data_IF_496708549817
#
_entry.id   IF_496708549817
#
_cell.length_a   1.000
_cell.length_b   1.000
_cell.length_c   1.000
_cell.angle_alpha   90.00
_cell.angle_beta   90.00
_cell.angle_gamma   90.00
#
_symmetry.space_group_name_H-M   'P 1'
#
loop_
_entity.id
_entity.type
_entity.pdbx_description
1 polymer ?
#
# COMPACT_ATOMS: atom_id res chain seq x y z
N UNK A 1 14.08 20.38 -76.54
CA UNK A 1 13.78 18.72 -77.72
C UNK A 1 13.12 18.13 -76.85
N UNK A 2 11.80 17.98 -76.69
CA UNK A 2 10.90 17.28 -77.65
C UNK A 2 10.89 15.76 -77.06
N UNK A 3 10.04 15.01 -76.57
CA UNK A 3 9.19 14.72 -77.05
C UNK A 3 8.42 13.41 -75.73
N UNK A 4 7.22 13.72 -75.34
CA UNK A 4 6.01 13.64 -75.17
C UNK A 4 5.93 11.78 -76.05
N UNK A 5 4.97 11.28 -75.25
CA UNK A 5 3.49 10.66 -75.26
C UNK A 5 3.05 9.14 -74.73
N UNK A 6 2.44 9.28 -73.89
CA UNK A 6 1.39 8.18 -73.99
C UNK A 6 0.84 7.23 -73.17
N UNK A 7 0.12 6.85 -72.36
CA UNK A 7 -0.69 6.08 -71.87
C UNK A 7 -0.97 5.16 -73.05
N UNK A 8 -1.64 3.91 -73.08
CA UNK A 8 -2.55 3.85 -72.13
C UNK A 8 -3.43 2.21 -71.61
N UNK A 9 -4.15 1.77 -71.16
CA UNK A 9 -5.18 0.90 -71.00
C UNK A 9 -5.17 -0.52 -69.60
N UNK A 10 -6.31 0.14 -69.64
CA UNK A 10 -6.65 -1.08 -68.43
C UNK A 10 -6.87 -2.69 -68.49
N UNK A 11 -7.08 -3.57 -67.46
CA UNK A 11 -8.09 -4.73 -67.54
C UNK A 11 -8.01 -5.37 -66.02
N UNK A 12 -9.34 -5.00 -65.35
CA UNK A 12 -9.67 -6.11 -64.26
C UNK A 12 -9.03 -7.31 -64.06
N UNK A 13 -9.08 -8.02 -62.90
CA UNK A 13 -9.24 -9.50 -62.03
C UNK A 13 -8.89 -9.28 -60.73
N UNK A 14 -10.18 -9.49 -60.04
CA UNK A 14 -10.48 -9.33 -58.80
C UNK A 14 -9.78 -11.30 -58.35
N UNK A 15 -8.90 -11.04 -57.28
CA UNK A 15 -8.88 -11.71 -56.33
C UNK A 15 -8.59 -11.92 -55.07
N UNK A 16 -9.80 -12.48 -54.33
CA UNK A 16 -10.04 -12.26 -52.86
C UNK A 16 -8.65 -13.35 -52.16
N UNK A 17 -7.74 -12.19 -51.24
CA UNK A 17 -6.78 -12.77 -50.13
C UNK A 17 -7.57 -12.75 -48.65
N UNK A 18 -7.40 -13.59 -48.04
CA UNK A 18 -8.06 -13.28 -46.54
C UNK A 18 -7.37 -13.47 -46.07
N UNK A 19 -6.52 -11.98 -45.11
CA UNK A 19 -5.73 -11.69 -44.49
C UNK A 19 -6.10 -12.03 -43.17
N UNK A 20 -5.41 -12.85 -42.38
CA UNK A 20 -5.79 -13.25 -40.58
C UNK A 20 -4.90 -12.05 -40.59
N UNK A 21 -5.67 -11.45 -39.73
CA UNK A 21 -5.26 -9.89 -38.60
C UNK A 21 -4.62 -10.75 -37.47
N UNK A 22 -3.34 -11.00 -37.10
CA UNK A 22 -3.09 -11.17 -35.70
C UNK A 22 -3.10 -9.89 -35.14
N UNK A 23 -4.39 -10.27 -33.93
CA UNK A 23 -4.41 -9.01 -32.80
C UNK A 23 -3.28 -9.23 -31.93
N UNK A 24 -2.31 -8.52 -31.95
CA UNK A 24 -1.41 -8.48 -31.06
C UNK A 24 -2.49 -7.58 -29.27
N UNK A 25 -2.67 -8.81 -28.44
CA UNK A 25 -3.11 -7.98 -27.05
C UNK A 25 -2.02 -7.86 -26.37
N UNK A 26 -1.36 -6.81 -26.51
CA UNK A 26 -0.55 -6.17 -25.53
C UNK A 26 -0.92 -5.83 -24.26
N UNK A 27 -0.87 -6.73 -23.29
CA UNK A 27 -1.44 -6.78 -21.73
C UNK A 27 -0.49 -5.56 -21.01
N UNK A 28 -0.94 -3.97 -21.75
CA UNK A 28 -0.69 -3.18 -21.08
C UNK A 28 -1.00 -3.04 -19.37
N UNK A 29 -0.12 -3.91 -18.59
CA UNK A 29 -0.42 -3.65 -17.24
C UNK A 29 -0.36 -2.13 -16.88
N UNK A 30 -1.55 -1.45 -17.00
CA UNK A 30 -1.37 -0.30 -16.48
C UNK A 30 -1.63 0.00 -14.71
N UNK A 31 0.11 0.04 -13.97
CA UNK A 31 -0.40 0.77 -13.10
C UNK A 31 -1.11 1.62 -12.91
N UNK A 32 -2.25 1.77 -12.23
CA UNK A 32 -3.08 2.71 -12.13
C UNK A 32 -2.66 3.75 -10.79
N UNK A 33 -2.56 4.62 -11.85
CA UNK A 33 -2.18 6.26 -11.08
C UNK A 33 -3.27 6.27 -9.66
N UNK A 34 -3.45 7.11 -8.57
CA UNK A 34 -3.85 6.81 -7.74
C UNK A 34 -5.22 7.92 -8.32
N UNK A 35 -6.46 7.26 -8.31
CA UNK A 35 -7.63 8.18 -8.88
C UNK A 35 -7.70 9.73 -8.08
N UNK A 36 -8.15 10.90 -8.84
CA UNK A 36 -8.39 12.30 -8.51
C UNK A 36 -9.51 12.13 -7.00
N UNK A 37 -8.82 12.43 -6.22
CA UNK A 37 -9.60 11.92 -4.54
C UNK A 37 -11.50 12.86 -5.29
N UNK A 38 -12.23 11.97 -4.82
CA UNK A 38 -13.79 12.31 -4.61
C UNK A 38 -13.87 13.56 -3.78
N UNK A 39 -15.09 14.49 -4.67
CA UNK A 39 -15.55 15.80 -3.85
C UNK A 39 -15.59 15.23 -2.06
N UNK A 40 -15.47 16.05 -1.32
CA UNK A 40 -15.68 16.09 0.10
C UNK A 40 -17.49 15.74 0.11
N UNK A 41 -17.51 14.59 0.45
CA UNK A 41 -19.18 14.16 0.92
C UNK A 41 -19.81 15.10 1.66
N UNK A 42 -20.94 15.93 1.05
CA UNK A 42 -21.97 16.50 1.86
C UNK A 42 -22.05 16.29 3.35
N UNK A 43 -22.36 14.63 3.46
CA UNK A 43 -22.53 14.18 4.68
C UNK A 43 -21.60 12.55 4.61
N UNK A 44 -20.51 11.98 4.93
CA UNK A 44 -19.99 11.51 5.26
C UNK A 44 -20.59 10.43 6.47
N UNK A 45 -21.87 9.91 5.62
CA UNK A 45 -22.81 9.03 6.32
C UNK A 45 -21.94 7.90 7.28
N UNK A 46 -22.38 7.90 8.26
CA UNK A 46 -21.72 6.68 9.33
C UNK A 46 -21.14 5.29 8.50
N UNK A 47 -21.46 4.54 7.58
CA UNK A 47 -21.10 4.03 6.53
C UNK A 47 -19.45 3.31 6.84
N UNK A 48 -19.36 2.79 7.35
CA UNK A 48 -17.91 2.20 7.43
C UNK A 48 -17.01 1.78 6.39
N UNK A 49 -15.85 2.07 6.77
CA UNK A 49 -14.54 2.27 5.95
C UNK A 49 -14.79 -0.22 5.39
N UNK A 50 -14.49 -0.43 4.39
CA UNK A 50 -14.43 -1.62 4.07
C UNK A 50 -13.10 -2.32 4.39
N UNK A 51 -12.14 -2.67 4.99
CA UNK A 51 -10.77 -3.15 5.19
C UNK A 51 -10.72 -4.71 4.96
N UNK A 52 -9.82 -5.00 4.54
CA UNK A 52 -9.82 -6.45 3.97
C UNK A 52 -8.42 -6.99 4.23
N UNK A 53 -8.88 -8.06 5.65
CA UNK A 53 -8.12 -8.40 6.25
C UNK A 53 -7.21 -9.21 5.53
N UNK A 54 -7.09 -9.82 4.52
CA UNK A 54 -6.76 -10.55 3.50
C UNK A 54 -7.58 -11.56 3.28
N UNK A 55 -7.02 -13.07 1.97
CA UNK A 55 -7.21 -14.31 1.65
C UNK A 55 -7.02 -15.15 2.81
N UNK A 56 -7.49 -15.92 3.41
CA UNK A 56 -7.14 -17.09 4.03
C UNK A 56 -7.84 -18.76 3.36
N UNK A 57 -6.94 -19.64 3.45
CA UNK A 57 -7.82 -20.87 3.23
C UNK A 57 -9.29 -21.34 4.05
N UNK A 58 -9.14 -21.24 5.25
CA UNK A 58 -9.94 -21.14 5.71
C UNK A 58 -9.95 -19.61 7.05
N UNK A 59 -11.15 -19.53 7.82
CA UNK A 59 -11.39 -18.62 9.01
C UNK A 59 -12.52 -19.08 10.15
N UNK A 60 -11.61 -19.30 11.33
CA UNK A 60 -12.55 -19.64 12.26
C UNK A 60 -13.27 -17.82 13.20
N UNK A 61 -14.25 -17.64 12.89
CA UNK A 61 -15.07 -17.10 13.18
C UNK A 61 -15.74 -17.28 14.77
N UNK A 62 -15.55 -16.07 15.77
CA UNK A 62 -16.71 -16.05 16.90
C UNK A 62 -16.84 -14.30 17.36
N UNK A 63 -17.72 -14.22 18.07
CA UNK A 63 -18.35 -12.79 18.64
C UNK A 63 -18.15 -12.99 20.35
N UNK A 64 -18.51 -11.83 20.57
CA UNK A 64 -18.18 -11.44 22.57
C UNK A 64 -19.57 -11.15 22.68
N UNK A 65 -20.55 -11.50 21.63
CA UNK A 65 -22.33 -11.80 21.85
C UNK A 65 -23.18 -12.38 20.70
N UNK A 66 -24.20 -12.42 21.14
CA UNK A 66 -25.12 -13.23 20.31
C UNK A 66 -24.68 -12.67 18.62
N UNK A 67 -24.59 -13.28 17.80
CA UNK A 67 -24.60 -12.96 16.43
C UNK A 67 -25.62 -13.61 15.16
N UNK A 68 -25.52 -13.06 13.78
CA UNK A 68 -26.34 -13.41 12.75
C UNK A 68 -25.00 -13.33 12.02
N UNK A 69 -25.31 -15.01 10.71
CA UNK A 69 -24.93 -14.89 9.70
C UNK A 69 -25.64 -14.52 8.61
N UNK A 70 -25.68 -13.91 7.58
CA UNK A 70 -26.54 -12.59 7.13
C UNK A 70 -26.00 -13.26 5.18
N UNK A 71 -26.87 -13.48 4.39
CA UNK A 71 -26.38 -14.24 3.48
C UNK A 71 -26.62 -12.81 2.64
N UNK A 72 -26.14 -13.21 1.33
CA UNK A 72 -26.39 -12.00 0.05
C UNK A 72 -27.96 -11.33 0.00
N UNK A 73 -28.59 -12.33 0.37
CA UNK A 73 -30.26 -11.90 0.07
C UNK A 73 -31.06 -11.23 1.11
N UNK A 74 -30.10 -10.91 2.60
CA UNK A 74 -30.22 -10.56 3.83
C UNK A 74 -30.73 -11.04 4.67
N UNK A 75 -30.91 -12.86 4.06
CA UNK A 75 -31.49 -13.90 5.37
C UNK A 75 -30.55 -14.09 6.41
N UNK A 76 -31.30 -14.49 7.56
CA UNK A 76 -30.72 -15.05 8.81
C UNK A 76 -30.40 -16.49 8.18
N UNK A 77 -28.91 -16.34 7.50
CA UNK A 77 -28.68 -18.23 7.21
C UNK A 77 -28.39 -19.41 8.68
N UNK A 78 -27.43 -18.44 9.37
CA UNK A 78 -27.00 -18.92 10.65
C UNK A 78 -27.38 -17.85 11.47
N UNK A 79 -27.64 -18.53 12.79
CA UNK A 79 -27.15 -17.63 14.31
C UNK A 79 -26.40 -18.33 15.54
N UNK A 80 -26.04 -17.95 16.39
CA UNK A 80 -25.60 -18.49 17.50
C UNK A 80 -25.04 -17.82 18.91
N UNK A 81 -24.52 -17.82 19.75
CA UNK A 81 -24.33 -17.21 20.98
C UNK A 81 -22.96 -16.46 21.12
N UNK A 82 -22.53 -16.04 22.50
CA UNK A 82 -21.24 -15.78 22.36
C UNK A 82 -20.40 -16.68 22.65
N UNK A 83 -19.35 -16.81 22.14
CA UNK A 83 -18.55 -17.47 22.06
C UNK A 83 -18.11 -18.72 21.00
N UNK A 84 -19.72 -18.85 20.50
CA UNK A 84 -19.74 -20.06 19.34
C UNK A 84 -19.02 -19.76 18.30
N UNK A 85 -18.02 -20.76 18.15
CA UNK A 85 -16.92 -20.88 17.39
C UNK A 85 -17.79 -21.22 15.31
N UNK A 86 -17.55 -20.52 14.45
CA UNK A 86 -18.00 -20.78 12.91
C UNK A 86 -16.23 -21.32 12.37
N UNK A 87 -16.19 -22.05 11.79
CA UNK A 87 -15.39 -22.44 10.86
C UNK A 87 -15.81 -22.54 9.62
N UNK A 88 -15.50 -21.27 8.37
CA UNK A 88 -15.61 -20.89 7.12
C UNK A 88 -14.68 -21.18 6.50
N UNK A 89 -14.67 -21.87 4.95
CA UNK A 89 -13.97 -22.25 4.06
C UNK A 89 -14.55 -21.70 2.82
N UNK A 90 -13.91 -22.08 1.67
CA UNK A 90 -14.41 -21.73 0.36
C UNK A 90 -13.88 -22.44 -0.27
N UNK A 91 -14.71 -23.30 -1.50
CA UNK A 91 -14.26 -24.34 -2.79
C UNK A 91 -14.67 -23.75 -3.87
N UNK A 92 -14.45 -23.39 -5.04
CA UNK A 92 -14.83 -23.25 -6.48
C UNK A 92 -16.04 -21.99 -6.28
N UNK A 93 -15.85 -21.21 -5.21
CA UNK A 93 -17.06 -20.03 -5.15
C UNK A 93 -17.81 -20.18 -4.13
N UNK A 94 -18.06 -21.52 -3.79
CA UNK A 94 -18.67 -21.39 -2.41
C UNK A 94 -18.39 -21.63 -1.19
N UNK A 95 -19.36 -20.60 -0.51
CA UNK A 95 -18.04 -20.81 1.18
C UNK A 95 -19.00 -21.93 1.65
N UNK A 96 -18.45 -22.78 2.38
CA UNK A 96 -18.81 -23.59 3.60
C UNK A 96 -18.78 -23.26 5.02
N UNK A 97 -19.96 -23.31 5.56
CA UNK A 97 -19.63 -23.01 7.61
C UNK A 97 -19.68 -24.53 7.36
N UNK A 98 -18.85 -25.20 8.85
CA UNK A 98 -18.69 -25.85 9.68
C UNK A 98 -19.34 -25.74 11.20
N UNK A 99 -20.29 -25.76 11.64
CA UNK A 99 -20.69 -25.52 12.71
C UNK A 99 -20.35 -26.62 13.95
N UNK A 100 -20.07 -26.41 15.13
CA UNK A 100 -19.00 -26.90 16.52
C UNK A 100 -19.73 -28.25 16.45
N UNK A 101 -21.22 -28.77 16.22
CA UNK A 101 -21.81 -29.98 16.33
C UNK A 101 -21.40 -30.90 14.87
N UNK A 102 -20.47 -30.48 13.96
CA UNK A 102 -19.90 -31.16 13.11
C UNK A 102 -21.13 -30.88 11.40
N UNK A 103 -22.09 -30.44 11.55
CA UNK A 103 -23.25 -29.63 10.74
C UNK A 103 -22.32 -28.96 9.38
N UNK A 104 -22.38 -29.13 8.15
CA UNK A 104 -21.94 -28.43 7.04
C UNK A 104 -23.16 -28.05 6.40
N UNK A 105 -23.16 -26.71 5.84
CA UNK A 105 -23.66 -25.50 5.37
C UNK A 105 -23.02 -24.74 4.12
N UNK A 106 -23.75 -24.89 2.66
CA UNK A 106 -23.28 -24.11 1.99
C UNK A 106 -23.95 -23.12 1.67
N UNK A 107 -23.24 -21.83 0.95
CA UNK A 107 -23.80 -20.81 0.64
C UNK A 107 -22.97 -20.16 -0.12
N UNK A 108 -23.70 -19.61 -1.05
CA UNK A 108 -23.15 -18.33 -2.12
C UNK A 108 -22.65 -17.20 -1.45
N UNK A 109 -21.68 -16.75 -2.31
CA UNK A 109 -21.12 -15.59 -1.48
C UNK A 109 -21.28 -14.48 -1.85
N UNK A 110 -21.45 -13.39 -1.12
CA UNK A 110 -20.51 -12.79 -0.02
C UNK A 110 -21.82 -13.06 1.55
N UNK A 111 -21.42 -13.72 2.60
CA UNK A 111 -22.62 -13.68 3.64
C UNK A 111 -21.32 -13.08 4.56
N UNK A 112 -22.40 -12.11 5.21
CA UNK A 112 -21.89 -11.12 6.56
C UNK A 112 -22.54 -11.61 7.63
N UNK A 113 -21.31 -11.86 9.06
CA UNK A 113 -20.76 -11.62 10.02
C UNK A 113 -21.12 -10.78 10.98
N UNK A 114 -22.60 -10.33 11.63
CA UNK A 114 -22.86 -9.47 12.48
C UNK A 114 -23.25 -10.09 13.75
N UNK A 115 -22.71 -9.13 14.86
CA UNK A 115 -23.50 -9.39 16.32
C UNK A 115 -24.38 -8.48 16.55
N UNK A 116 -25.28 -9.09 17.50
CA UNK A 116 -26.31 -8.27 17.92
C UNK A 116 -26.50 -7.26 18.34
N UNK A 117 -25.22 -7.19 19.36
CA UNK A 117 -24.80 -5.77 20.05
C UNK A 117 -23.85 -4.97 19.09
N UNK A 118 -24.57 -3.52 18.79
CA UNK A 118 -23.26 -2.82 18.43
C UNK A 118 -21.87 -2.91 18.89
N UNK A 119 -21.94 -2.97 20.03
CA UNK A 119 -20.59 -2.20 20.69
C UNK A 119 -19.95 -4.02 21.03
N UNK A 120 -19.85 -5.03 20.59
CA UNK A 120 -20.23 -6.30 20.63
C UNK A 120 -18.51 -6.49 19.64
N UNK A 121 -17.40 -7.54 19.99
CA UNK A 121 -16.33 -7.75 18.94
C UNK A 121 -16.71 -8.81 18.39
N UNK A 122 -16.05 -8.98 17.12
CA UNK A 122 -15.71 -10.04 16.57
C UNK A 122 -14.61 -10.87 16.12
N UNK A 123 -14.08 -11.74 16.43
CA UNK A 123 -12.88 -12.36 16.15
C UNK A 123 -12.77 -12.79 15.54
N UNK A 124 -11.62 -12.72 14.71
CA UNK A 124 -11.05 -13.85 12.96
C UNK A 124 -9.72 -14.66 13.39
N UNK A 125 -9.81 -15.54 13.27
CA UNK A 125 -8.56 -16.38 13.97
C UNK A 125 -7.89 -15.76 15.30
N UNK A 126 -8.75 -15.98 16.18
CA UNK A 126 -8.34 -15.17 17.33
C UNK A 126 -7.99 -13.37 17.32
N UNK A 127 -8.05 -12.74 16.35
CA UNK A 127 -8.21 -11.41 16.39
C UNK A 127 -9.02 -11.08 15.96
N UNK A 128 -9.60 -9.96 17.19
CA UNK A 128 -10.32 -9.12 17.85
C UNK A 128 -10.65 -7.70 16.93
N UNK A 129 -12.06 -7.73 16.58
CA UNK A 129 -12.43 -6.48 15.27
C UNK A 129 -13.99 -5.76 16.01
N UNK A 130 -14.02 -4.69 15.49
CA UNK A 130 -15.01 -3.79 16.04
C UNK A 130 -16.01 -3.96 14.65
N UNK A 131 -17.59 -3.88 14.61
CA UNK A 131 -18.42 -3.88 13.52
C UNK A 131 -18.66 -4.70 12.90
N UNK A 132 -18.67 -5.02 11.79
CA UNK A 132 -18.75 -6.83 11.04
C UNK A 132 -17.93 -7.11 10.43
N UNK A 133 -18.03 -8.30 9.72
CA UNK A 133 -17.28 -8.36 8.77
C UNK A 133 -18.17 -9.15 7.45
N UNK A 134 -17.90 -9.23 6.51
CA UNK A 134 -18.27 -9.48 5.10
C UNK A 134 -16.78 -10.81 4.81
N UNK A 135 -17.74 -11.54 4.07
CA UNK A 135 -17.04 -13.05 3.83
C UNK A 135 -17.48 -13.46 2.07
N UNK A 136 -16.35 -13.38 1.75
CA UNK A 136 -16.39 -13.44 0.23
C UNK A 136 -15.33 -15.06 -0.09
N UNK A 137 -15.76 -15.41 -1.30
CA UNK A 137 -15.42 -16.40 -1.97
C UNK A 137 -14.22 -16.15 -2.76
N UNK A 138 -12.64 -16.31 -2.75
CA UNK A 138 -11.84 -16.13 -3.39
C UNK A 138 -10.62 -17.37 -3.94
N UNK A 139 -10.06 -17.33 -5.27
CA UNK A 139 -9.42 -18.58 -5.55
C UNK A 139 -8.42 -19.24 -4.74
N UNK A 140 -7.87 -18.74 -3.93
CA UNK A 140 -7.40 -19.70 -2.56
C UNK A 140 -7.53 -19.74 -1.08
N UNK A 141 -9.21 -19.25 -1.41
CA UNK A 141 -10.02 -19.54 0.25
C UNK A 141 -10.63 -18.22 0.50
N UNK A 142 -10.80 -17.98 1.33
CA UNK A 142 -11.86 -17.08 1.99
C UNK A 142 -11.10 -15.55 2.03
N UNK A 143 -12.17 -14.40 1.18
CA UNK A 143 -11.67 -12.79 1.88
C UNK A 143 -12.37 -12.56 2.92
N UNK A 144 -11.71 -12.22 3.63
CA UNK A 144 -12.33 -11.32 5.23
C UNK A 144 -11.88 -9.61 4.63
N UNK A 145 -13.22 -9.11 5.04
CA UNK A 145 -13.84 -7.69 4.86
C UNK A 145 -14.14 -7.85 6.35
N UNK A 146 -13.48 -6.35 7.06
CA UNK A 146 -14.17 -6.09 8.12
C UNK A 146 -14.63 -4.77 7.94
N UNK A 147 -15.87 -4.55 8.50
CA UNK A 147 -16.82 -3.47 8.00
C UNK A 147 -17.21 -2.38 9.54
N UNK A 148 -16.11 -1.00 9.56
CA UNK A 148 -16.01 -0.84 10.84
C UNK A 148 -15.98 0.77 10.66
N UNK A 149 -16.81 1.55 11.72
CA UNK A 149 -16.32 3.32 11.41
C UNK A 149 -15.23 3.61 11.51
N UNK A 150 -14.72 4.97 10.87
CA UNK A 150 -13.68 5.23 10.42
C UNK A 150 -12.82 5.59 11.62
N UNK A 151 -13.51 6.33 12.68
CA UNK A 151 -12.87 6.21 13.90
C UNK A 151 -12.34 5.11 14.79
N UNK A 152 -12.75 4.16 15.15
CA UNK A 152 -12.44 2.87 15.18
C UNK A 152 -11.57 2.02 14.34
N UNK A 153 -11.80 2.28 12.85
CA UNK A 153 -10.88 2.07 12.62
C UNK A 153 -9.44 2.50 12.93
N UNK A 154 -9.39 3.89 13.05
CA UNK A 154 -7.94 4.72 12.82
C UNK A 154 -7.58 4.32 14.37
N UNK A 155 -8.04 3.75 15.80
CA UNK A 155 -8.15 3.21 16.88
C UNK A 155 -7.13 1.98 16.64
N UNK A 156 -7.31 0.99 15.40
CA UNK A 156 -6.52 0.11 15.09
C UNK A 156 -5.02 0.08 14.34
N UNK A 157 -5.34 1.77 13.47
CA UNK A 157 -4.12 1.96 12.79
C UNK A 157 -3.73 2.31 13.15
N UNK A 158 -3.65 3.66 13.91
CA UNK A 158 -2.34 4.86 14.06
C UNK A 158 -1.03 4.35 15.51
N UNK A 159 -1.49 3.28 16.42
CA UNK A 159 -0.76 2.94 16.83
C UNK A 159 0.57 1.36 16.25
N UNK A 160 -0.42 1.18 15.40
CA UNK A 160 0.57 0.20 14.24
C UNK A 160 1.31 0.84 13.51
N UNK A 161 1.15 1.74 12.80
CA UNK A 161 1.77 2.87 12.45
C UNK A 161 2.85 3.58 12.70
N UNK A 162 2.73 4.26 13.97
CA UNK A 162 3.63 5.31 14.60
C UNK A 162 4.54 4.49 15.56
N UNK A 163 3.67 2.92 16.36
CA UNK A 163 3.91 2.56 17.17
C UNK A 163 3.58 3.29 18.91
N UNK A 164 3.87 2.40 20.07
CA UNK A 164 3.49 3.10 21.32
C UNK A 164 4.39 4.08 21.57
N UNK A 165 3.56 5.30 21.84
CA UNK A 165 3.75 6.21 22.50
C UNK A 165 4.04 6.88 23.56
N UNK A 166 4.57 7.89 24.11
CA UNK A 166 4.05 8.51 25.33
C UNK A 166 3.42 9.82 25.25
N UNK A 167 3.02 10.52 26.01
CA UNK A 167 2.17 12.35 26.17
C UNK A 167 3.17 12.39 25.29
N UNK A 168 4.39 13.07 25.39
CA UNK A 168 5.39 13.77 24.87
C UNK A 168 5.02 13.56 23.03
N UNK A 169 4.52 12.95 22.67
CA UNK A 169 4.84 12.34 21.15
C UNK A 169 2.87 12.86 21.48
N UNK A 170 2.17 13.46 21.50
CA UNK A 170 0.29 13.33 21.24
C UNK A 170 0.91 13.91 20.15
N UNK A 171 0.82 15.40 19.50
CA UNK A 171 0.90 15.92 18.53
C UNK A 171 1.26 15.63 16.92
N UNK A 172 2.01 14.45 17.23
CA UNK A 172 2.75 13.56 16.21
C UNK A 172 1.34 12.32 15.78
N UNK A 173 0.72 11.54 17.17
CA UNK A 173 -0.30 11.05 16.92
C UNK A 173 -1.39 11.63 16.84
N UNK A 174 -1.81 12.95 16.56
CA UNK A 174 -2.48 13.24 16.09
C UNK A 174 -2.63 14.04 14.94
N UNK A 175 -1.24 14.09 13.96
CA UNK A 175 -0.89 14.33 13.15
C UNK A 175 -1.45 13.00 12.36
N UNK A 176 -0.69 11.88 12.40
CA UNK A 176 -1.02 10.71 11.89
C UNK A 176 -2.38 10.31 12.18
N UNK A 177 -3.37 10.55 13.22
CA UNK A 177 -4.70 9.98 13.16
C UNK A 177 -5.55 10.91 11.46
N UNK A 178 -5.13 11.92 11.44
CA UNK A 178 -5.75 13.23 10.40
C UNK A 178 -5.06 12.63 9.27
N UNK A 179 -3.64 12.46 9.05
CA UNK A 179 -2.88 11.70 7.37
C UNK A 179 -3.80 10.51 7.18
N UNK A 180 -3.98 9.40 8.69
CA UNK A 180 -4.88 8.08 8.32
C UNK A 180 -6.45 8.04 8.22
N UNK A 181 -6.93 9.16 8.50
CA UNK A 181 -8.14 9.78 8.48
C UNK A 181 -8.63 9.60 6.77
N UNK A 182 -7.92 10.97 6.54
CA UNK A 182 -7.27 11.42 4.68
C UNK A 182 -7.25 10.22 3.86
N UNK A 183 -6.50 9.52 4.10
CA UNK A 183 -6.20 8.43 3.12
C UNK A 183 -7.18 7.69 3.38
N UNK A 184 -7.92 6.86 4.53
CA UNK A 184 -9.01 6.46 4.18
C UNK A 184 -10.04 6.96 3.77
N UNK A 185 -10.43 8.08 4.05
CA UNK A 185 -12.09 8.87 3.74
C UNK A 185 -11.31 8.93 1.87
N UNK A 186 -10.42 9.51 1.91
CA UNK A 186 -10.21 9.31 -0.04
C UNK A 186 -10.32 8.05 -0.74
N UNK A 187 -10.43 7.02 -0.16
CA UNK A 187 -10.80 5.64 -1.03
C UNK A 187 -12.33 4.78 -0.75
N UNK A 188 -12.62 5.59 0.13
CA UNK A 188 -14.18 5.32 0.76
C UNK A 188 -15.38 5.82 -0.71
N UNK A 189 -15.71 4.35 -0.80
CA UNK A 189 -16.62 4.39 -2.07
C UNK A 189 -16.25 3.75 -3.07
N UNK A 190 -15.08 3.64 -3.84
CA UNK A 190 -14.67 2.81 -4.65
C UNK A 190 -15.21 1.27 -4.83
N UNK A 191 -16.40 1.30 -5.79
CA UNK A 191 -16.95 0.39 -6.08
C UNK A 191 -16.52 -0.73 -7.34
N UNK A 192 -15.31 -0.48 -8.13
CA UNK A 192 -14.50 -1.12 -7.92
C UNK A 192 -14.24 -2.58 -7.83
N UNK A 193 -13.84 -2.35 -5.96
CA UNK A 193 -13.05 -3.61 -5.12
C UNK A 193 -14.16 -3.43 -4.13
N UNK A 194 -14.19 -5.04 -3.67
CA UNK A 194 -14.36 -5.56 -2.60
C UNK A 194 -14.22 -4.90 -1.27
N UNK A 195 -13.31 -3.68 -1.33
CA UNK A 195 -12.74 -3.10 -0.35
C UNK A 195 -12.29 -1.60 -0.46
N UNK A 196 -12.06 -1.02 0.57
CA UNK A 196 -11.70 0.32 0.16
C UNK A 196 -10.30 0.57 0.30
N UNK A 197 -9.22 -0.60 1.61
CA UNK A 197 -8.03 -0.33 1.60
C UNK A 197 -7.83 -1.59 2.20
N UNK A 198 -6.62 -2.63 2.65
CA UNK A 198 -6.14 -3.78 3.06
C UNK A 198 -5.44 -3.11 4.25
N UNK A 199 -5.55 -3.94 5.07
CA UNK A 199 -5.01 -4.38 6.38
C UNK A 199 -3.43 -4.85 6.53
N UNK A 200 -2.69 -3.76 5.66
CA UNK A 200 -1.72 -4.57 5.12
C UNK A 200 -0.34 -2.84 4.97
N UNK A 201 0.53 -3.19 4.86
CA UNK A 201 1.79 -2.36 4.33
C UNK A 201 2.06 -1.76 2.88
N UNK A 202 0.76 -2.35 2.06
CA UNK A 202 0.14 -1.95 0.73
C UNK A 202 -0.86 -0.67 1.06
N UNK A 203 -1.71 -0.54 1.99
CA UNK A 203 -2.33 0.69 2.26
C UNK A 203 -1.88 1.31 3.99
N UNK A 204 -2.98 0.79 5.30
CA UNK A 204 -2.19 1.20 6.19
C UNK A 204 -2.62 -0.29 7.13
N UNK A 205 -1.37 -0.01 8.13
CA UNK A 205 -1.43 -1.92 8.74
C UNK A 205 -2.77 -1.06 9.80
N UNK A 206 -3.47 -2.35 10.16
CA UNK A 206 -4.54 -2.69 10.85
C UNK A 206 -4.42 -3.63 11.73
N UNK A 207 -4.68 -3.07 13.04
CA UNK A 207 -4.44 -4.38 14.08
C UNK A 207 -6.03 -4.63 14.74
N UNK A 208 -7.44 -4.21 14.09
CA UNK A 208 -7.96 -4.42 15.07
C UNK A 208 -7.95 -3.55 16.81
N UNK A 209 -8.80 -4.27 17.31
CA UNK A 209 -9.09 -4.11 18.45
C UNK A 209 -7.85 -4.41 19.58
N UNK A 210 -7.09 -5.31 19.24
CA UNK A 210 -5.69 -5.32 19.87
C UNK A 210 -4.51 -5.11 19.48
N UNK A 211 -4.61 -4.08 18.67
CA UNK A 211 -3.81 -2.66 18.88
C UNK A 211 -4.29 -1.41 19.11
N UNK A 212 -5.36 -1.52 20.00
CA UNK A 212 -5.38 -0.40 20.24
C UNK A 212 -5.04 0.02 22.02
N UNK A 213 -4.78 1.25 21.68
CA UNK A 213 -4.16 1.98 23.05
C UNK A 213 -4.73 3.33 23.70
N UNK A 214 -4.85 3.57 24.98
CA UNK A 214 -5.25 4.75 25.52
C UNK A 214 -4.87 6.26 24.95
N UNK A 215 -3.50 6.10 24.81
CA UNK A 215 -2.46 7.52 24.06
C UNK A 215 -3.10 7.78 22.35
N UNK A 216 -2.83 6.63 22.04
CA UNK A 216 -3.65 6.73 20.38
C UNK A 216 -4.89 7.26 20.63
N UNK A 217 -5.88 7.02 21.01
CA UNK A 217 -7.55 6.71 21.35
C UNK A 217 -7.69 7.99 21.62
N UNK A 218 -7.30 8.55 22.10
CA UNK A 218 -7.06 10.03 23.13
C UNK A 218 -6.72 10.99 21.65
N UNK A 219 -5.73 10.95 20.93
CA UNK A 219 -4.82 11.61 19.76
C UNK A 219 -5.96 11.09 18.74
N UNK A 220 -6.97 10.44 17.91
CA UNK A 220 -7.69 9.61 17.20
C UNK A 220 -9.35 10.87 17.83
N UNK A 221 -9.93 10.31 19.03
CA UNK A 221 -11.16 11.16 19.52
C UNK A 221 -11.06 13.16 19.45
N UNK A 222 -9.47 13.36 19.72
CA UNK A 222 -9.38 14.94 19.68
C UNK A 222 -9.08 15.06 18.10
N UNK A 223 -9.41 14.61 17.43
CA UNK A 223 -9.09 14.61 16.04
C UNK A 223 -10.30 14.39 15.07
N UNK A 224 -11.45 13.83 16.14
CA UNK A 224 -12.36 12.98 15.31
C UNK A 224 -13.07 14.44 14.06
N UNK A 225 -13.14 13.35 12.92
CA UNK A 225 -13.34 14.26 11.60
C UNK A 225 -12.33 14.87 11.05
N UNK A 226 -11.73 15.05 11.64
CA UNK A 226 -10.58 16.10 10.61
C UNK A 226 -9.99 15.68 9.57
N UNK A 227 -9.74 16.10 8.77
CA UNK A 227 -9.05 15.85 7.46
C UNK A 227 -8.11 16.65 6.61
N UNK A 228 -7.24 16.29 5.48
CA UNK A 228 -6.91 17.18 4.94
C UNK A 228 -7.42 17.29 3.59
N UNK A 229 -7.83 18.53 3.49
CA UNK A 229 -8.44 18.90 2.20
C UNK A 229 -7.44 20.19 1.31
N UNK A 230 -7.55 20.20 -0.18
CA UNK A 230 -6.76 20.50 -1.17
C UNK A 230 -7.71 21.11 -2.32
N UNK A 231 -8.14 22.44 -2.24
CA UNK A 231 -9.09 22.66 -3.39
C UNK A 231 -10.56 22.44 -2.94
N UNK A 232 -11.00 22.07 -1.78
CA UNK A 232 -12.44 21.60 -1.08
C UNK A 232 -12.91 20.33 -1.39
N UNK A 233 -11.36 19.16 -1.52
CA UNK A 233 -11.62 17.89 -1.35
C UNK A 233 -10.80 17.68 -0.86
N UNK A 234 -11.07 15.96 -0.52
CA UNK A 234 -10.37 15.20 0.65
C UNK A 234 -9.07 14.67 -0.12
N UNK A 235 -7.47 14.38 0.58
CA UNK A 235 -6.36 14.45 -0.04
C UNK A 235 -6.24 13.00 0.39
N UNK A 236 -5.69 12.27 -0.76
CA UNK A 236 -4.60 11.02 -0.51
C UNK A 236 -3.35 11.50 0.43
N UNK A 237 -3.29 11.44 1.69
CA UNK A 237 -2.44 11.78 2.53
C UNK A 237 -1.13 10.53 2.82
N UNK A 238 -0.41 10.26 2.32
CA UNK A 238 0.39 8.98 2.43
C UNK A 238 1.40 9.49 3.71
N UNK A 239 1.88 8.46 4.38
CA UNK A 239 2.87 8.58 5.27
C UNK A 239 4.20 7.55 4.82
N UNK A 240 4.91 7.75 6.13
CA UNK A 240 6.31 6.61 5.87
C UNK A 240 7.27 6.68 6.93
N UNK A 241 7.85 6.09 6.80
CA UNK A 241 8.65 5.39 8.58
C UNK A 241 9.51 7.02 8.73
N UNK A 242 10.33 6.85 7.86
CA UNK A 242 11.93 8.39 8.10
C UNK A 242 12.11 8.45 6.98
N UNK A 243 12.01 9.69 6.12
CA UNK A 243 12.75 10.56 5.06
C UNK A 243 14.31 10.60 4.82
N UNK A 244 14.57 10.40 5.88
CA UNK A 244 16.42 10.58 5.78
C UNK A 244 16.78 11.78 5.61
N UNK A 245 15.99 12.51 6.08
CA UNK A 245 16.43 14.38 5.99
C UNK A 245 15.71 15.08 5.21
N UNK A 246 15.43 13.94 3.97
CA UNK A 246 14.37 15.17 3.33
C UNK A 246 12.75 13.91 2.98
N UNK A 247 11.95 14.36 2.75
CA UNK A 247 10.50 13.73 1.45
C UNK A 247 10.74 13.22 0.44
N UNK A 248 10.42 13.26 -0.73
CA UNK A 248 10.21 13.07 -2.34
C UNK A 248 8.54 13.60 -2.89
N UNK A 249 8.76 14.01 -3.97
CA UNK A 249 7.45 14.72 -4.74
C UNK A 249 7.07 13.02 -4.93
N UNK A 250 5.96 13.20 -5.18
CA UNK A 250 5.03 11.84 -5.69
C UNK A 250 5.31 11.20 -7.07
N UNK A 251 6.06 12.65 -7.68
CA UNK A 251 6.45 11.63 -9.50
C UNK A 251 7.47 11.23 -9.03
N UNK A 252 8.62 11.67 -7.98
CA UNK A 252 10.13 11.15 -7.90
C UNK A 252 9.69 10.06 -7.92
N UNK A 253 9.09 9.34 -6.99
CA UNK A 253 8.73 7.60 -6.66
C UNK A 253 7.37 6.74 -7.81
N UNK A 254 6.47 7.86 -7.56
CA UNK A 254 5.44 6.52 -8.57
C UNK A 254 5.68 7.04 -9.45
N UNK A 255 4.53 6.26 -10.40
CA UNK A 255 4.37 6.53 -11.97
C UNK A 255 2.95 7.43 -11.92
N UNK A 256 2.59 8.10 -11.33
CA UNK A 256 1.81 9.08 -10.89
C UNK A 256 1.98 10.54 -11.60
N UNK A 257 0.89 11.46 -11.80
CA UNK A 257 1.16 13.03 -12.06
C UNK A 257 1.89 13.12 -10.64
N UNK A 258 2.15 14.54 -10.55
CA UNK A 258 2.70 15.37 -9.17
C UNK A 258 1.19 16.00 -8.90
N UNK A 259 1.40 15.17 -7.32
CA UNK A 259 0.36 16.39 -6.63
C UNK A 259 0.93 17.64 -6.32
N UNK A 260 0.08 18.74 -6.07
CA UNK A 260 0.30 20.00 -5.65
C UNK A 260 0.66 19.81 -4.29
N UNK A 261 0.41 19.01 -3.28
CA UNK A 261 0.44 18.81 -2.10
C UNK A 261 1.44 17.97 -1.70
N UNK A 262 2.16 16.91 -2.20
CA UNK A 262 3.06 15.74 -1.81
C UNK A 262 4.37 16.15 -2.87
N UNK A 263 4.59 17.04 -2.38
CA UNK A 263 6.40 18.09 -2.99
C UNK A 263 7.04 17.48 -1.93
N UNK A 264 8.52 17.91 -2.01
CA UNK A 264 9.92 17.41 -1.33
C UNK A 264 9.54 18.59 -0.33
N UNK A 265 9.85 17.96 0.60
CA UNK A 265 9.88 18.96 2.13
C UNK A 265 11.07 18.51 3.16
N UNK A 266 12.05 19.42 3.41
CA UNK A 266 13.45 19.89 4.07
C UNK A 266 12.72 19.24 5.61
N UNK A 267 13.63 18.15 6.36
CA UNK A 267 13.45 17.96 7.44
C UNK A 267 14.29 18.31 8.50
N UNK A 268 15.20 19.31 7.67
CA UNK A 268 15.99 20.42 8.82
C UNK A 268 15.81 20.69 9.24
N UNK A 269 16.16 20.80 10.86
CA UNK A 269 16.08 21.57 11.51
C UNK A 269 16.93 22.91 11.94
N UNK A 270 15.92 24.48 11.67
CA UNK A 270 16.81 25.33 11.32
C UNK A 270 18.00 25.34 12.32
N UNK A 271 18.95 26.28 11.61
CA UNK A 271 20.11 26.43 12.13
C UNK A 271 21.12 25.24 12.53
N UNK A 272 21.16 24.19 11.95
CA UNK A 272 21.75 23.01 12.64
C UNK A 272 22.15 21.93 11.25
N UNK A 273 22.85 20.85 11.80
CA UNK A 273 23.26 19.87 10.82
C UNK A 273 22.40 18.59 11.06
N UNK A 274 21.54 18.64 11.90
CA UNK A 274 20.62 17.64 12.48
C UNK A 274 19.20 17.61 11.61
N UNK A 275 18.40 17.08 11.92
CA UNK A 275 17.13 16.44 11.24
C UNK A 275 16.28 16.30 12.66
N UNK A 276 14.88 16.53 12.35
CA UNK A 276 13.64 16.11 12.86
C UNK A 276 13.80 14.45 12.78
N UNK A 277 13.70 13.78 12.46
CA UNK A 277 13.77 12.28 11.66
C UNK A 277 14.98 11.52 12.05
N UNK A 278 16.18 12.52 12.54
CA UNK A 278 17.49 11.69 12.69
C UNK A 278 17.59 10.91 14.07
N UNK A 279 16.45 11.00 14.70
CA UNK A 279 15.89 9.93 16.05
C UNK A 279 15.59 8.77 15.50
N UNK A 280 15.40 8.37 14.50
CA UNK A 280 14.99 7.07 14.10
C UNK A 280 16.03 6.05 13.88
N UNK A 281 15.56 5.15 14.29
CA UNK A 281 16.32 3.83 14.34
C UNK A 281 16.81 3.11 13.34
N UNK A 282 16.37 3.83 12.01
CA UNK A 282 16.57 3.15 10.85
C UNK A 282 16.96 4.49 9.87
N UNK A 283 17.17 5.77 10.28
CA UNK A 283 17.43 6.87 9.56
C UNK A 283 18.47 6.43 9.39
N UNK A 284 19.94 5.94 9.23
CA UNK A 284 20.85 5.36 8.82
C UNK A 284 20.92 3.77 8.77
N UNK A 285 20.69 2.90 7.17
CA UNK A 285 21.08 1.62 7.14
C UNK A 285 22.04 1.38 5.98
N UNK A 286 22.43 0.12 6.46
CA UNK A 286 22.77 -0.27 4.90
C UNK A 286 22.53 -2.20 5.02
N UNK A 287 22.80 -2.85 3.98
CA UNK A 287 22.51 -4.44 3.17
C UNK A 287 23.52 -4.25 2.43
N UNK A 288 23.87 -5.74 2.21
CA UNK A 288 24.66 -6.90 1.66
C UNK A 288 24.44 -7.61 1.28
N UNK A 289 24.57 -8.02 0.23
CA UNK A 289 24.81 -9.05 -0.80
C UNK A 289 25.54 -10.12 -1.68
N UNK A 290 25.82 -11.21 -1.33
CA UNK A 290 27.34 -12.00 -1.77
C UNK A 290 26.30 -11.46 -3.34
N UNK A 291 26.75 -12.12 -4.26
CA UNK A 291 26.64 -12.48 -5.80
C UNK A 291 25.74 -13.52 -6.00
N UNK A 292 26.17 -14.79 -5.65
CA UNK A 292 24.98 -15.80 -5.38
C UNK A 292 23.72 -15.60 -5.11
N UNK A 293 23.36 -14.94 -3.63
CA UNK A 293 22.50 -14.60 -2.96
C UNK A 293 21.60 -13.49 -3.55
N UNK A 294 22.67 -12.36 -4.10
CA UNK A 294 21.94 -11.28 -5.22
C UNK A 294 21.09 -11.90 -6.26
N UNK A 295 22.18 -12.84 -7.00
CA UNK A 295 21.32 -13.42 -8.11
C UNK A 295 19.97 -14.34 -7.56
N UNK A 296 19.84 -15.35 -6.77
CA UNK A 296 18.73 -15.25 -6.04
C UNK A 296 17.65 -14.60 -6.02
N UNK A 297 18.14 -13.25 -5.20
CA UNK A 297 16.84 -12.95 -5.25
C UNK A 297 16.17 -11.62 -6.35
N UNK A 298 17.16 -11.51 -7.13
CA UNK A 298 17.22 -10.90 -8.30
C UNK A 298 15.97 -11.75 -9.26
N UNK A 299 16.59 -13.13 -9.17
CA UNK A 299 15.42 -14.50 -10.03
C UNK A 299 14.36 -14.29 -9.67
N UNK A 300 14.08 -14.18 -8.14
CA UNK A 300 12.16 -14.28 -7.88
C UNK A 300 11.84 -13.12 -8.07
N UNK A 301 12.33 -11.98 -7.94
CA UNK A 301 11.19 -10.66 -7.93
C UNK A 301 11.60 -10.02 -9.53
N UNK A 302 12.38 -10.17 -10.21
CA UNK A 302 12.97 -9.07 -11.43
C UNK A 302 11.90 -9.47 -11.89
N UNK A 303 11.11 -10.10 -12.95
CA UNK A 303 9.76 -10.35 -13.51
C UNK A 303 8.69 -9.95 -13.52
N UNK A 304 8.55 -9.60 -12.13
CA UNK A 304 7.18 -8.82 -11.38
C UNK A 304 7.12 -7.46 -11.80
N UNK A 305 8.30 -6.98 -12.44
CA UNK A 305 8.57 -5.19 -12.62
C UNK A 305 9.39 -4.46 -13.76
N UNK A 306 10.33 -5.72 -14.11
CA UNK A 306 10.87 -5.65 -15.48
C UNK A 306 10.41 -6.58 -16.67
N UNK A 307 10.42 -6.40 -17.66
CA UNK A 307 10.31 -6.98 -18.92
C UNK A 307 11.19 -8.19 -19.19
N UNK A 308 11.45 -9.47 -18.67
CA UNK A 308 12.41 -10.66 -18.36
C UNK A 308 12.01 -11.72 -19.57
N UNK A 309 12.64 -11.85 -20.46
CA UNK A 309 12.20 -13.35 -21.74
C UNK A 309 12.23 -14.52 -20.82
N UNK A 310 11.48 -15.24 -21.44
CA UNK A 310 10.97 -16.88 -20.79
C UNK A 310 12.39 -17.42 -20.38
N UNK A 311 12.60 -18.16 -19.31
CA UNK A 311 13.96 -19.03 -18.58
C UNK A 311 14.56 -18.23 -17.69
N UNK A 312 15.51 -18.65 -16.74
CA UNK A 312 16.41 -17.99 -15.99
C UNK A 312 17.17 -16.44 -16.52
N UNK A 313 16.97 -15.92 -15.26
CA UNK A 313 17.18 -14.07 -15.56
C UNK A 313 18.81 -14.05 -15.75
N UNK A 314 19.93 -15.27 -15.42
CA UNK A 314 21.00 -15.72 -14.93
C UNK A 314 21.58 -15.06 -13.65
N UNK A 315 23.22 -15.12 -14.08
CA UNK A 315 23.88 -14.35 -13.11
C UNK A 315 23.82 -12.86 -13.03
N UNK A 316 23.68 -12.39 -12.32
CA UNK A 316 24.05 -10.96 -11.95
C UNK A 316 25.38 -10.74 -11.51
N UNK A 317 26.06 -9.38 -12.83
CA UNK A 317 27.45 -9.32 -13.26
C UNK A 317 27.44 -7.52 -13.08
N UNK A 318 26.87 -7.11 -12.81
CA UNK A 318 26.56 -5.33 -12.40
C UNK A 318 25.03 -4.46 -11.95
N UNK A 319 25.31 -3.78 -11.08
CA UNK A 319 24.35 -3.17 -10.46
C UNK A 319 24.61 -1.64 -10.94
N UNK A 320 24.34 -0.89 -11.61
CA UNK A 320 24.70 0.52 -11.75
C UNK A 320 23.23 1.29 -11.78
N UNK A 321 24.04 2.73 -10.68
CA UNK A 321 23.07 4.06 -10.63
C UNK A 321 22.86 4.28 -12.00
N UNK A 322 21.56 4.90 -12.54
CA UNK A 322 21.25 5.25 -13.74
C UNK A 322 21.10 6.55 -13.51
N UNK A 323 20.19 7.38 -12.56
CA UNK A 323 19.45 8.27 -12.14
C UNK A 323 19.04 8.39 -10.69
N UNK A 324 19.53 9.54 -10.44
CA UNK A 324 19.06 10.12 -9.11
C UNK A 324 18.00 11.32 -9.44
N UNK A 325 16.76 11.56 -8.32
CA UNK A 325 15.78 12.33 -8.13
C UNK A 325 16.61 13.41 -7.49
N UNK A 326 15.49 14.96 -7.63
CA UNK A 326 15.90 16.08 -6.85
C UNK A 326 16.28 15.61 -5.52
N UNK A 327 15.34 14.59 -4.62
CA UNK A 327 15.49 14.24 -3.42
C UNK A 327 16.58 13.72 -3.17
N UNK A 328 17.29 13.31 -3.80
CA UNK A 328 18.57 12.25 -3.87
C UNK A 328 18.53 10.63 -3.97
N UNK A 329 17.37 10.26 -4.03
CA UNK A 329 17.02 9.24 -4.32
C UNK A 329 17.25 8.69 -5.30
N UNK A 330 17.84 7.15 -5.70
CA UNK A 330 17.61 6.73 -6.97
C UNK A 330 16.22 6.45 -8.13
N UNK A 331 16.51 7.36 -8.84
CA UNK A 331 14.98 7.12 -9.89
C UNK A 331 15.28 6.06 -10.71
N UNK A 332 16.54 5.34 -11.16
CA UNK A 332 16.85 4.32 -11.84
C UNK A 332 18.17 3.51 -11.82
N UNK A 333 17.98 2.24 -11.68
CA UNK A 333 18.61 1.18 -11.68
C UNK A 333 19.00 0.09 -12.72
N UNK A 334 20.43 0.21 -13.47
CA UNK A 334 20.26 -0.84 -14.07
C UNK A 334 20.62 -2.33 -13.33
N UNK A 335 19.95 -3.40 -13.51
CA UNK A 335 20.62 -4.85 -13.10
C UNK A 335 21.03 -5.79 -14.44
N UNK A 336 22.32 -5.35 -14.60
CA UNK A 336 22.92 -6.63 -15.52
C UNK A 336 23.39 -7.91 -14.98
N UNK A 337 22.77 -8.91 -16.14
CA UNK A 337 22.96 -10.39 -15.59
C UNK A 337 23.79 -11.09 -16.69
N UNK A 338 24.08 -12.44 -16.64
CA UNK A 338 24.82 -13.04 -17.99
C UNK A 338 23.64 -13.21 -19.65
N UNK A 339 22.29 -12.57 -19.27
CA UNK A 339 21.41 -13.16 -19.92
C UNK A 339 20.65 -11.62 -20.43
N UNK A 340 20.93 -10.17 -19.91
CA UNK A 340 20.60 -9.22 -20.60
C UNK A 340 20.51 -8.46 -19.28
N UNK A 341 20.29 -6.75 -19.86
CA UNK A 341 20.30 -5.78 -18.73
C UNK A 341 18.38 -5.18 -18.13
N UNK A 342 18.49 -4.79 -17.17
CA UNK A 342 17.15 -4.68 -16.50
C UNK A 342 17.19 -3.36 -16.26
N UNK A 343 16.17 -2.82 -16.57
CA UNK A 343 15.95 -1.03 -15.77
C UNK A 343 14.76 -1.09 -14.89
N UNK A 344 15.21 -0.98 -13.36
CA UNK A 344 14.44 -1.13 -12.55
C UNK A 344 13.99 0.73 -11.79
N UNK A 345 12.78 1.45 -11.98
CA UNK A 345 12.68 2.78 -11.50
C UNK A 345 12.06 2.64 -10.20
N UNK A 346 12.10 3.58 -9.39
CA UNK A 346 11.41 4.21 -8.43
C UNK A 346 11.19 3.31 -7.16
N UNK A 347 10.49 2.83 -6.74
CA UNK A 347 9.77 2.25 -5.87
C UNK A 347 10.15 0.85 -6.22
N UNK A 348 10.02 0.24 -7.72
CA UNK A 348 10.04 -1.12 -8.04
C UNK A 348 11.71 -1.31 -7.40
N UNK A 349 13.12 -0.48 -7.53
CA UNK A 349 14.43 -0.69 -7.03
C UNK A 349 14.06 -1.71 -5.36
N UNK A 350 12.73 -1.34 -4.70
CA UNK A 350 12.78 -1.77 -3.32
C UNK A 350 12.58 -3.16 -3.40
N UNK A 351 11.28 -3.16 -4.24
CA UNK A 351 10.55 -4.43 -4.45
C UNK A 351 11.59 -5.74 -5.08
N UNK A 352 12.34 -5.47 -5.83
CA UNK A 352 13.87 -6.13 -6.42
C UNK A 352 14.50 -6.81 -5.47
N UNK A 353 15.90 -5.37 -4.84
CA UNK A 353 16.72 -5.73 -4.34
C UNK A 353 16.03 -6.18 -2.64
N UNK A 354 15.57 -7.22 -2.54
CA UNK A 354 15.38 -7.73 -1.22
C UNK A 354 16.30 -8.35 -0.30
N UNK A 355 16.32 -8.07 1.01
CA UNK A 355 17.05 -9.32 1.89
C UNK A 355 16.70 -10.68 1.06
N UNK A 356 17.61 -12.02 1.55
CA UNK A 356 17.28 -12.86 1.23
C UNK A 356 16.06 -14.02 1.61
N UNK A 357 15.59 -13.00 2.92
CA UNK A 357 14.32 -13.56 3.71
C UNK A 357 13.45 -12.90 2.67
N UNK A 358 13.38 -11.96 2.26
CA UNK A 358 12.07 -11.50 1.50
C UNK A 358 11.73 -9.76 1.97
N UNK A 359 12.53 -9.21 3.03
CA UNK A 359 12.43 -8.16 3.52
C UNK A 359 12.55 -6.84 2.43
N UNK A 360 11.59 -6.10 2.19
CA UNK A 360 12.18 -5.02 1.13
C UNK A 360 13.33 -4.25 1.20
N UNK A 361 13.56 -3.82 0.55
CA UNK A 361 14.98 -2.57 0.92
C UNK A 361 13.96 -1.52 1.02
N UNK A 362 15.35 -0.94 2.17
CA UNK A 362 14.21 0.07 3.47
C UNK A 362 14.25 1.45 2.78
N UNK A 363 15.07 1.93 1.49
CA UNK A 363 14.50 3.35 0.71
C UNK A 363 15.21 2.99 -0.64
N UNK A 364 14.69 4.04 -1.55
CA UNK A 364 15.06 4.44 -2.44
C UNK A 364 16.74 5.66 -2.29
N UNK A 365 16.69 5.58 -1.20
CA UNK A 365 17.86 6.67 -0.51
C UNK A 365 19.27 6.00 -0.12
N UNK A 366 19.87 5.57 -1.34
CA UNK A 366 21.19 4.94 -1.18
C UNK A 366 22.10 5.24 -2.18
N UNK A 367 23.47 5.10 -2.02
CA UNK A 367 24.09 4.64 -2.73
C UNK A 367 24.87 3.37 -2.90
N UNK A 368 25.26 2.84 -3.89
CA UNK A 368 26.04 0.81 -4.17
C UNK A 368 27.18 0.94 -4.04
N UNK A 369 27.53 0.00 -3.43
CA UNK A 369 29.36 -0.14 -3.57
C UNK A 369 29.32 -1.31 -3.75
N UNK A 370 30.07 -1.82 -5.41
CA UNK A 370 30.24 -2.76 -5.83
C UNK A 370 31.59 -3.46 -5.73
N UNK A 371 31.67 -4.27 -5.01
CA UNK A 371 32.99 -5.61 -5.09
C UNK A 371 33.02 -6.55 -6.21
N UNK A 372 34.08 -6.37 -7.29
CA UNK A 372 34.76 -7.22 -8.34
C UNK A 372 35.75 -8.16 -7.77
N UNK A 373 35.63 -9.34 -8.69
CA UNK A 373 37.16 -10.57 -8.61
C UNK A 373 37.80 -9.13 -9.56
N UNK A 374 39.11 -10.24 -9.61
CA UNK A 374 39.78 -9.33 -10.99
C UNK A 374 39.62 -9.68 -12.14
N UNK A 375 38.70 -10.33 -12.70
CA UNK A 375 38.24 -11.01 -14.09
C UNK A 375 36.90 -10.30 -13.85
N UNK A 376 36.29 -8.80 -13.16
CA UNK A 376 35.51 -8.19 -13.55
C UNK A 376 34.19 -8.84 -13.17
N UNK A 377 33.89 -9.77 -12.43
CA UNK A 377 32.87 -10.27 -11.82
C UNK A 377 32.20 -9.62 -10.52
N UNK A 378 31.16 -9.01 -10.66
CA UNK A 378 30.41 -8.89 -9.13
C UNK A 378 30.81 -9.74 -8.03
N UNK A 379 31.17 -9.86 -7.11
CA UNK A 379 31.15 -10.68 -5.77
C UNK A 379 30.73 -10.11 -4.61
N UNK A 380 30.05 -8.77 -4.31
CA UNK A 380 29.34 -8.01 -3.31
C UNK A 380 28.49 -6.90 -3.41
N UNK A 381 27.38 -6.47 -3.45
CA UNK A 381 26.62 -5.30 -3.26
C UNK A 381 26.68 -5.18 -2.15
N UNK A 382 27.20 -3.73 -1.79
CA UNK A 382 26.85 -3.13 -0.79
C UNK A 382 26.11 -1.83 -0.74
N UNK A 383 24.71 -1.79 -0.38
CA UNK A 383 24.10 -0.41 -0.62
C UNK A 383 24.26 0.27 1.07
N UNK A 384 24.25 1.47 1.15
CA UNK A 384 24.28 2.47 1.94
C UNK A 384 23.13 3.49 1.95
N UNK A 385 22.00 3.64 3.25
CA UNK A 385 21.29 4.63 2.47
C UNK A 385 21.01 5.46 3.59
N UNK A 386 19.93 5.95 3.47
CA UNK A 386 18.95 6.94 4.51
C UNK A 386 17.47 6.57 4.42
N UNK A 387 16.98 6.83 5.42
CA UNK A 387 15.37 7.10 5.91
C UNK A 387 14.78 5.22 5.53
N UNK A 388 13.80 5.27 5.69
CA UNK A 388 12.42 3.96 5.77
C UNK A 388 11.15 4.54 5.37
N UNK A 389 10.94 3.68 4.09
CA UNK A 389 9.86 3.97 3.27
C UNK A 389 9.96 4.31 1.82
N UNK A 390 8.67 4.60 1.06
CA UNK A 390 8.72 5.57 -0.23
C UNK A 390 9.12 7.06 0.05
N UNK A 391 9.35 7.63 1.03
CA UNK A 391 9.51 8.89 1.11
C UNK A 391 8.68 10.02 1.17
N UNK A 392 7.91 9.71 -0.14
CA UNK A 392 6.33 10.70 -0.32
C UNK A 392 5.34 11.06 0.76
N UNK A 393 4.97 12.40 1.57
CA UNK A 393 4.19 12.73 2.18
C UNK A 393 4.51 12.68 3.86
N UNK A 394 4.08 12.48 4.73
CA UNK A 394 4.43 12.74 6.27
C UNK A 394 5.73 11.64 6.76
N UNK A 395 6.65 12.42 6.96
CA UNK A 395 7.57 11.23 7.93
C UNK A 395 7.14 11.48 9.36
N UNK A 396 6.69 9.80 9.35
CA UNK A 396 6.30 9.49 10.83
C UNK A 396 7.51 9.75 11.67
N UNK A 397 8.77 9.63 12.00
CA UNK A 397 9.67 9.98 12.56
C UNK A 397 10.17 11.30 12.91
N UNK A 398 9.90 12.32 11.62
CA UNK A 398 9.85 13.71 11.08
C UNK A 398 8.69 14.31 12.36
N UNK A 399 7.10 13.96 12.25
CA UNK A 399 6.41 14.08 12.68
C UNK A 399 6.77 14.53 14.36
N UNK A 400 7.20 12.87 15.14
CA UNK A 400 7.87 12.62 16.30
C UNK A 400 8.67 14.12 16.66
N UNK A 401 9.88 13.88 16.12
CA UNK A 401 10.45 14.84 16.36
C UNK A 401 10.34 16.26 16.48
N UNK A 402 9.45 16.88 15.43
CA UNK A 402 8.75 17.99 15.16
C UNK A 402 7.84 17.94 17.03
N UNK A 403 6.66 17.42 17.34
CA UNK A 403 6.38 17.00 18.45
C UNK A 403 7.23 17.30 19.42
N UNK A 404 8.11 17.00 19.66
CA UNK A 404 9.07 16.84 20.40
C UNK A 404 9.64 18.51 21.02
N UNK A 405 9.75 19.05 19.34
CA UNK A 405 10.23 20.21 19.32
C UNK A 405 9.01 21.53 19.44
N UNK A 406 8.07 20.93 20.19
CA UNK A 406 6.34 21.70 20.43
C UNK A 406 5.58 22.55 19.10
N UNK A 407 6.01 21.58 18.00
CA UNK A 407 4.97 21.82 17.03
C UNK A 407 3.51 20.88 17.15
N UNK A 408 2.23 21.67 17.21
CA UNK A 408 1.40 21.10 17.17
C UNK A 408 0.94 20.11 15.91
N UNK A 409 0.02 19.25 15.90
CA UNK A 409 -0.81 18.73 14.83
C UNK A 409 -0.56 19.32 13.37
N UNK A 410 -0.82 20.46 13.64
CA UNK A 410 -1.63 21.42 12.44
C UNK A 410 -0.38 21.90 11.82
N UNK A 411 0.70 22.20 12.62
CA UNK A 411 1.77 22.56 11.76
C UNK A 411 2.81 21.50 11.33
N UNK A 412 2.67 20.31 11.59
CA UNK A 412 3.38 19.05 10.87
C UNK A 412 2.42 18.84 10.04
N UNK A 413 1.18 18.76 9.94
CA UNK A 413 0.55 18.50 8.85
C UNK A 413 0.96 19.40 7.59
N UNK A 414 0.85 20.84 8.20
CA UNK A 414 1.06 21.81 6.93
C UNK A 414 2.51 21.61 6.34
N UNK A 415 3.46 21.37 7.58
CA UNK A 415 4.49 21.01 6.72
C UNK A 415 5.05 19.94 5.29
N UNK A 416 4.34 18.90 5.90
CA UNK A 416 4.47 17.84 4.93
C UNK A 416 3.52 17.72 4.06
N UNK A 417 2.35 18.23 3.73
CA UNK A 417 1.33 18.90 2.96
C UNK A 417 0.86 20.06 2.31
N UNK A 418 2.20 20.42 1.79
CA UNK A 418 2.00 22.03 1.83
C UNK A 418 0.80 22.65 1.20
N UNK A 419 -0.05 23.50 1.06
CA UNK A 419 -0.91 23.71 0.27
C UNK A 419 -2.45 23.71 0.91
N UNK A 420 -2.55 22.46 2.02
CA UNK A 420 -3.82 21.44 2.25
C UNK A 420 -3.61 22.34 3.32
N UNK A 421 -5.39 22.13 3.92
CA UNK A 421 -5.97 22.68 5.18
C UNK A 421 -6.85 21.52 5.73
N UNK A 422 -6.46 21.53 7.30
CA UNK A 422 -7.68 20.81 8.01
C UNK A 422 -8.84 20.92 8.57
N UNK A 423 -9.84 20.35 7.95
CA UNK A 423 -11.11 20.19 7.84
C UNK A 423 -12.36 19.24 8.29
N UNK A 424 -12.99 19.64 8.95
CA UNK A 424 -13.71 18.79 9.33
C UNK A 424 -14.71 18.18 8.47
N UNK A 425 -15.46 17.01 8.20
CA UNK A 425 -15.79 16.01 7.62
C UNK A 425 -17.43 15.52 8.18
N UNK A 426 -17.61 15.68 8.87
CA UNK A 426 -18.24 14.66 10.16
C UNK A 426 -18.05 15.23 11.27
#
# INVERSE_FOLDING_TARGET
MSRRVRDPGLTFLKRHAAGLAAICIAACTRSSAPAPSPPVPNAIDATGIRVSLGVVPSATLTATDAWRLIDRDGRVAAEGRAGDLLSLSSQAGTLTLAEPAGARREFAAPVSLVAVKPEAMISVNQRRYRGSLSILAADSGVRIVNRVGVEAYLRGVVPRELGVRGAGDRAALEAQAVAARSYAVARIGNTTRAYDVAASTTDQVYGGVDAENAVADAAVAATEGLVLTYNGRVVSAPYHSTCGGSTAAADEIWRSQNEPYLQRVSDRIPGTDRYYCDIAPRFRWERSWRADSLTTVVERYLRSYAQVPPGPVGEVRRVDVDSKTPSGRVAALWVETSRGRYRLRGNDIRYVLRSPSGELLNSTYFSPEVVSSPDGRLTRLTVRGLGYGHGVGMCQWGAIGRARAGQDFRTILRTYFPGTTVARVY
#
